data_IF_402562960904
#
_entry.id   IF_402562960904
#
_cell.length_a   1.000
_cell.length_b   1.000
_cell.length_c   1.000
_cell.angle_alpha   90.00
_cell.angle_beta   90.00
_cell.angle_gamma   90.00
#
_symmetry.space_group_name_H-M   'P 1'
#
loop_
_entity.id
_entity.type
_entity.pdbx_description
1 polymer ?
#
# COMPACT_ATOMS: atom_id res chain seq x y z
N UNK A 1 -20.09 16.37 -0.95
CA UNK A 1 -18.00 15.95 -1.07
C UNK A 1 -18.26 15.36 -2.26
N UNK A 2 -17.08 14.98 -1.83
CA UNK A 2 -16.02 14.20 -3.56
C UNK A 2 -16.14 12.70 -2.83
N UNK A 3 -16.38 11.55 -2.94
CA UNK A 3 -16.55 10.52 -3.10
C UNK A 3 -15.22 9.92 -2.98
N UNK A 4 -14.16 10.06 -4.10
CA UNK A 4 -13.10 10.36 -4.12
C UNK A 4 -12.24 10.41 -3.65
N UNK A 5 -12.42 11.84 -3.14
CA UNK A 5 -11.34 12.08 -2.09
C UNK A 5 -11.77 11.54 -0.44
N UNK A 6 -13.04 11.69 -0.36
CA UNK A 6 -13.45 10.69 0.72
C UNK A 6 -12.54 9.61 1.27
N UNK A 7 -12.96 8.47 -0.05
CA UNK A 7 -12.09 7.38 0.02
C UNK A 7 -10.85 7.24 0.24
N UNK A 8 -9.97 8.41 -0.84
CA UNK A 8 -8.12 8.14 -0.15
C UNK A 8 -8.31 9.22 1.30
N UNK A 9 -9.07 9.60 1.80
CA UNK A 9 -8.70 10.04 3.15
C UNK A 9 -9.00 9.01 3.98
N UNK A 10 -9.79 7.78 3.92
CA UNK A 10 -10.64 6.83 4.54
C UNK A 10 -9.79 5.77 4.50
N UNK A 11 -8.75 5.85 2.99
CA UNK A 11 -7.83 4.24 3.11
C UNK A 11 -6.37 4.89 3.58
N UNK A 12 -6.46 6.45 3.85
CA UNK A 12 -5.04 6.56 4.68
C UNK A 12 -5.02 6.79 6.09
N UNK A 13 -6.41 6.76 6.86
CA UNK A 13 -7.03 7.01 8.11
C UNK A 13 -6.72 5.27 9.00
N UNK A 14 -7.45 4.45 8.16
CA UNK A 14 -7.67 3.23 7.72
C UNK A 14 -6.31 2.44 7.71
N UNK A 15 -5.33 3.09 7.13
CA UNK A 15 -4.05 2.22 7.09
C UNK A 15 -3.12 3.08 8.36
N UNK A 16 -3.62 4.34 8.95
CA UNK A 16 -2.99 4.03 10.26
C UNK A 16 -3.45 3.47 11.20
N UNK A 17 -5.16 3.27 11.57
CA UNK A 17 -5.26 1.87 12.27
C UNK A 17 -4.55 1.05 12.53
N UNK A 18 -4.20 0.70 10.87
CA UNK A 18 -3.64 -0.60 10.99
C UNK A 18 -2.09 -0.53 11.48
N UNK A 19 -1.53 -0.01 11.27
CA UNK A 19 -0.13 0.44 11.66
C UNK A 19 -0.42 0.64 13.52
N UNK A 20 -0.67 1.93 13.80
CA UNK A 20 -0.36 2.17 15.04
C UNK A 20 -1.87 1.86 15.96
N UNK A 21 -2.73 1.00 15.42
CA UNK A 21 -4.28 0.68 16.20
C UNK A 21 -4.82 1.94 15.99
N UNK A 22 -6.53 1.48 16.97
CA UNK A 22 -7.28 2.25 16.84
C UNK A 22 -6.91 3.98 17.08
N UNK A 23 -6.96 4.95 16.45
CA UNK A 23 -7.22 6.58 17.05
C UNK A 23 -8.07 6.37 17.18
N UNK A 24 -8.39 7.53 18.11
CA UNK A 24 -9.53 8.31 18.97
C UNK A 24 -9.62 9.52 18.24
N UNK A 25 -8.32 10.12 17.98
CA UNK A 25 -8.66 11.35 16.98
C UNK A 25 -9.13 11.64 15.95
N UNK A 26 -9.18 10.46 15.28
CA UNK A 26 -9.71 10.72 13.76
C UNK A 26 -11.01 9.28 13.67
N UNK A 27 -11.33 9.11 14.59
CA UNK A 27 -12.24 8.18 15.01
C UNK A 27 -13.92 9.02 14.22
N UNK A 28 -14.24 9.95 14.71
CA UNK A 28 -15.48 10.60 14.00
C UNK A 28 -14.95 11.08 12.39
N UNK A 29 -13.65 11.22 11.97
CA UNK A 29 -13.75 11.22 10.49
C UNK A 29 -14.03 9.70 9.75
N UNK A 30 -13.80 9.12 10.19
CA UNK A 30 -13.55 7.79 10.05
C UNK A 30 -15.45 7.58 9.98
N UNK A 31 -15.69 7.92 10.61
CA UNK A 31 -17.61 7.09 10.93
C UNK A 31 -18.16 8.14 9.76
N UNK A 32 -17.87 9.66 9.99
CA UNK A 32 -18.69 10.59 8.94
C UNK A 32 -18.69 9.70 7.36
N UNK A 33 -17.08 9.41 7.00
CA UNK A 33 -16.92 9.51 5.99
C UNK A 33 -17.16 8.30 5.72
N UNK A 34 -17.13 6.92 6.10
CA UNK A 34 -17.42 5.81 6.11
C UNK A 34 -18.86 5.82 5.76
N UNK A 35 -19.69 6.71 6.68
CA UNK A 35 -21.03 6.82 6.16
C UNK A 35 -21.45 7.62 5.03
N UNK A 36 -20.95 8.60 4.63
CA UNK A 36 -21.07 9.21 3.36
C UNK A 36 -20.61 8.09 2.22
N UNK A 37 -19.54 7.34 2.46
CA UNK A 37 -18.88 6.60 0.91
C UNK A 37 -20.25 4.91 1.25
N UNK A 38 -20.75 4.96 2.26
CA UNK A 38 -22.10 4.20 1.83
C UNK A 38 -22.89 4.21 1.44
N UNK A 39 -23.71 5.38 1.65
CA UNK A 39 -24.33 6.40 1.05
C UNK A 39 -24.42 6.38 -0.39
N UNK A 40 -23.20 6.33 -1.09
CA UNK A 40 -22.62 6.61 -2.61
C UNK A 40 -22.70 5.27 -3.19
N UNK A 41 -22.00 4.22 -2.63
CA UNK A 41 -22.04 3.03 -3.06
C UNK A 41 -23.27 1.96 -3.31
N UNK A 42 -24.23 2.23 -1.90
CA UNK A 42 -25.20 1.62 -1.98
C UNK A 42 -26.26 2.02 -2.52
N UNK A 43 -26.04 3.98 -2.66
CA UNK A 43 -27.24 4.19 -4.04
C UNK A 43 -26.54 3.30 -5.65
N UNK A 44 -25.46 3.08 -5.96
CA UNK A 44 -25.00 2.48 -7.04
C UNK A 44 -26.10 1.54 -6.90
N UNK A 45 -25.60 0.38 -5.83
CA UNK A 45 -25.81 -1.13 -5.58
C UNK A 45 -27.65 -1.00 -6.39
N UNK A 46 -28.37 -0.25 -5.76
CA UNK A 46 -29.79 -0.04 -5.92
C UNK A 46 -30.01 0.05 -7.18
N UNK A 47 -29.44 1.02 -8.16
CA UNK A 47 -29.33 1.21 -9.24
C UNK A 47 -29.01 -0.25 -9.95
N UNK A 48 -27.62 -0.49 -9.68
CA UNK A 48 -27.31 -2.19 -10.64
C UNK A 48 -28.19 -3.16 -10.43
N UNK A 49 -29.25 -3.69 -9.53
CA UNK A 49 -30.00 -4.26 -8.98
C UNK A 49 -31.63 -3.98 -9.64
N UNK A 50 -31.51 -2.49 -9.68
CA UNK A 50 -32.43 -2.03 -11.07
C UNK A 50 -32.29 -2.82 -12.17
N UNK A 51 -31.17 -2.19 -12.95
CA UNK A 51 -30.80 -2.31 -14.00
C UNK A 51 -30.69 -3.98 -14.31
N UNK A 52 -30.12 -5.21 -13.50
CA UNK A 52 -30.12 -6.19 -13.84
C UNK A 52 -31.99 -6.47 -13.54
N UNK A 53 -33.19 -6.18 -13.11
CA UNK A 53 -34.56 -6.60 -12.92
C UNK A 53 -35.12 -6.15 -14.75
N UNK A 54 -34.14 -5.33 -15.13
CA UNK A 54 -34.67 -4.92 -16.87
C UNK A 54 -33.67 -5.36 -17.55
N UNK A 55 -33.01 -6.22 -17.63
CA UNK A 55 -32.46 -7.46 -18.32
C UNK A 55 -31.06 -6.63 -18.80
N UNK A 56 -31.24 -5.55 -18.11
CA UNK A 56 -29.83 -4.82 -19.17
C UNK A 56 -28.59 -5.17 -17.94
N UNK A 57 -27.06 -5.24 -18.63
CA UNK A 57 -25.89 -5.11 -17.95
C UNK A 57 -25.46 -4.12 -17.11
N UNK A 58 -25.42 -4.40 -15.75
CA UNK A 58 -25.38 -3.09 -15.04
C UNK A 58 -23.74 -2.50 -15.13
N UNK A 59 -23.60 -1.15 -14.89
CA UNK A 59 -22.36 -0.61 -14.53
C UNK A 59 -22.03 -0.19 -13.21
N UNK A 60 -21.16 -0.45 -12.77
CA UNK A 60 -20.16 -0.01 -11.77
C UNK A 60 -19.04 0.67 -11.81
N UNK A 61 -19.41 1.91 -10.38
CA UNK A 61 -18.20 2.84 -10.62
C UNK A 61 -17.19 1.59 -9.92
N UNK A 62 -16.40 1.03 -10.57
CA UNK A 62 -15.22 0.15 -9.73
C UNK A 62 -14.30 0.89 -8.60
N UNK A 63 -14.11 1.90 -9.02
CA UNK A 63 -12.87 2.74 -8.03
C UNK A 63 -13.91 3.07 -6.58
N UNK A 64 -15.16 3.47 -6.80
CA UNK A 64 -15.47 3.28 -5.02
C UNK A 64 -16.12 2.33 -4.93
N UNK A 65 -16.33 1.17 -5.77
CA UNK A 65 -16.71 -0.16 -4.82
C UNK A 65 -15.57 -0.90 -4.46
N UNK A 66 -14.25 -0.60 -5.18
CA UNK A 66 -13.35 -1.63 -4.61
C UNK A 66 -12.38 -0.69 -3.21
N UNK A 67 -12.58 0.22 -3.16
CA UNK A 67 -12.56 1.04 -2.53
C UNK A 67 -13.06 0.90 -0.86
N UNK A 68 -13.98 0.93 -1.07
CA UNK A 68 -15.09 0.78 -0.11
C UNK A 68 -14.99 -0.70 0.79
N UNK A 69 -14.89 -1.81 -0.36
CA UNK A 69 -14.74 -2.87 0.14
C UNK A 69 -13.40 -3.03 0.66
N UNK A 70 -12.16 -2.33 0.01
CA UNK A 70 -11.11 -2.47 1.01
C UNK A 70 -10.79 -2.08 2.04
N UNK A 71 -11.53 -0.64 1.94
CA UNK A 71 -11.28 0.28 3.34
C UNK A 71 -11.91 -0.63 4.73
N UNK A 72 -13.23 -0.92 4.60
CA UNK A 72 -13.79 -2.14 4.98
C UNK A 72 -12.79 -3.31 5.65
N UNK A 73 -12.70 -3.95 4.86
CA UNK A 73 -11.64 -4.58 5.29
C UNK A 73 -10.48 -4.27 6.17
N UNK A 74 -9.73 -3.00 5.78
CA UNK A 74 -8.69 -2.82 6.71
C UNK A 74 -9.20 -2.39 8.56
N UNK A 75 -10.36 -1.98 8.24
CA UNK A 75 -11.08 -1.31 9.57
C UNK A 75 -11.61 -2.67 10.39
N UNK A 76 -11.51 -3.95 9.45
CA UNK A 76 -12.23 -4.62 10.46
C UNK A 76 -13.31 -4.52 11.07
N UNK A 77 -14.20 -5.57 12.13
CA UNK A 77 -15.25 -5.67 12.56
C UNK A 77 -15.43 -4.11 12.95
N UNK A 78 -16.88 -3.60 12.23
CA UNK A 78 -17.15 -1.72 12.45
C UNK A 78 -18.60 -1.92 12.20
N UNK A 79 -18.71 -0.76 12.68
CA UNK A 79 -20.36 -0.21 12.55
C UNK A 79 -21.16 -0.27 11.54
N UNK A 80 -20.31 -0.44 10.15
CA UNK A 80 -20.44 -0.46 8.90
C UNK A 80 -20.43 -1.76 8.53
N UNK A 81 -20.19 -2.92 9.33
CA UNK A 81 -20.09 -4.42 8.54
C UNK A 81 -21.26 -5.19 9.04
N UNK A 82 -22.65 -4.85 8.66
CA UNK A 82 -23.60 -5.53 8.51
C UNK A 82 -23.90 -6.25 8.03
N UNK A 83 -25.69 -6.55 7.85
CA UNK A 83 -26.28 -7.39 6.41
C UNK A 83 -25.88 -6.66 5.34
N UNK A 84 -26.56 -5.97 5.30
CA UNK A 84 -26.50 -4.97 4.34
C UNK A 84 -25.11 -4.92 3.55
N UNK A 85 -23.99 -4.45 4.09
CA UNK A 85 -22.50 -4.76 3.99
C UNK A 85 -22.57 -6.07 3.44
N UNK A 86 -22.58 -6.95 3.83
CA UNK A 86 -22.66 -8.26 3.29
C UNK A 86 -23.22 -8.59 1.82
N UNK A 87 -24.80 -8.37 2.14
CA UNK A 87 -25.22 -8.25 0.64
C UNK A 87 -24.59 -7.65 -0.34
N UNK A 88 -24.38 -6.14 0.03
CA UNK A 88 -23.16 -5.79 -0.78
C UNK A 88 -21.84 -5.89 -1.17
N UNK A 89 -21.47 -6.61 -0.55
CA UNK A 89 -19.70 -7.16 -0.91
C UNK A 89 -19.77 -8.30 -1.60
N UNK A 90 -20.55 -9.58 -1.47
CA UNK A 90 -21.28 -10.49 -2.42
C UNK A 90 -21.51 -10.02 -3.59
N UNK A 91 -22.27 -8.89 -3.66
CA UNK A 91 -22.64 -8.58 -4.85
C UNK A 91 -21.46 -7.99 -5.76
N UNK A 92 -20.81 -7.07 -5.37
CA UNK A 92 -19.64 -6.38 -5.48
C UNK A 92 -18.87 -7.47 -6.20
N UNK A 93 -18.53 -8.31 -5.68
CA UNK A 93 -17.49 -9.22 -5.46
C UNK A 93 -17.48 -10.14 -6.67
N UNK A 94 -18.76 -10.63 -6.91
CA UNK A 94 -19.04 -11.39 -7.89
C UNK A 94 -19.38 -10.38 -9.23
N UNK A 95 -19.03 -9.36 -9.47
CA UNK A 95 -18.80 -9.02 -10.69
C UNK A 95 -17.74 -8.27 -10.50
N UNK A 96 -16.80 -7.72 -9.68
CA UNK A 96 -15.48 -7.14 -9.63
C UNK A 96 -14.51 -7.70 -10.11
N UNK A 97 -14.90 -9.72 -9.74
CA UNK A 97 -14.30 -11.18 -10.39
C UNK A 97 -14.27 -11.58 -11.73
N UNK A 98 -15.15 -11.01 -11.90
CA UNK A 98 -15.33 -11.25 -13.57
C UNK A 98 -15.16 -11.00 -14.39
N UNK A 99 -14.63 -9.41 -14.31
CA UNK A 99 -13.27 -8.23 -14.76
C UNK A 99 -12.02 -8.89 -14.74
N UNK A 100 -11.76 -9.22 -16.02
CA UNK A 100 -10.02 -9.59 -15.78
C UNK A 100 -8.90 -8.38 -16.31
N UNK A 101 -9.32 -7.36 -16.74
CA UNK A 101 -9.25 -6.37 -17.50
C UNK A 101 -8.68 -5.10 -16.45
N UNK A 102 -8.51 -5.30 -15.16
CA UNK A 102 -7.98 -3.96 -14.29
C UNK A 102 -7.39 -3.59 -14.20
N UNK A 103 -6.43 -2.73 -13.91
CA UNK A 103 -5.24 -2.19 -13.82
C UNK A 103 -4.78 -2.37 -12.48
N UNK A 104 -3.55 -2.71 -12.09
CA UNK A 104 -2.19 -2.91 -11.09
C UNK A 104 -2.95 -2.43 -10.02
N UNK A 105 -2.90 -1.67 -10.13
CA UNK A 105 -3.60 -0.36 -8.50
C UNK A 105 -5.43 -1.43 -7.99
N UNK A 106 -6.12 -1.61 -8.85
CA UNK A 106 -7.10 -1.95 -8.32
C UNK A 106 -7.25 -3.74 -8.05
N UNK A 107 -6.19 -4.47 -9.16
CA UNK A 107 -6.16 -5.37 -8.94
C UNK A 107 -5.24 -6.43 -7.30
N UNK A 108 -4.53 -5.09 -6.35
CA UNK A 108 -3.46 -5.36 -5.54
C UNK A 108 -4.80 -5.32 -4.26
N UNK A 109 -5.45 -4.15 -4.63
CA UNK A 109 -6.81 -3.79 -3.49
C UNK A 109 -7.76 -4.64 -3.62
N UNK A 110 -8.38 -5.28 -4.80
CA UNK A 110 -8.75 -6.69 -4.66
C UNK A 110 -8.13 -7.88 -3.86
N UNK A 111 -7.02 -8.05 -4.37
CA UNK A 111 -5.64 -9.32 -3.72
C UNK A 111 -6.13 -9.11 -1.82
N UNK A 112 -5.72 -7.70 -1.38
CA UNK A 112 -6.23 -7.81 0.11
C UNK A 112 -7.75 -7.96 0.29
N UNK A 113 -8.71 -7.46 -0.28
CA UNK A 113 -10.39 -7.74 0.15
C UNK A 113 -10.42 -8.92 -0.03
N UNK A 114 -10.10 -10.24 -1.36
CA UNK A 114 -10.35 -11.27 -1.07
C UNK A 114 -9.78 -12.08 0.04
N UNK A 115 -8.35 -11.84 0.14
CA UNK A 115 -7.84 -12.24 1.53
C UNK A 115 -8.28 -11.98 2.52
N UNK A 116 -8.82 -11.39 2.81
CA UNK A 116 -9.31 -10.51 4.18
C UNK A 116 -11.08 -11.55 3.85
N UNK A 117 -11.42 -11.84 3.38
CA UNK A 117 -12.73 -12.33 2.71
C UNK A 117 -12.77 -14.16 2.81
N UNK A 118 -11.21 -14.73 3.11
CA UNK A 118 -10.83 -16.29 3.29
C UNK A 118 -10.83 -16.95 1.66
N UNK A 119 -10.79 -15.78 0.35
CA UNK A 119 -10.66 -16.31 -0.78
C UNK A 119 -9.22 -16.42 -1.01
N UNK A 120 -8.45 -16.42 -0.53
CA UNK A 120 -7.16 -17.08 -0.44
C UNK A 120 -6.24 -17.23 -1.97
N UNK A 121 -7.17 -18.59 -2.38
CA UNK A 121 -6.60 -18.95 -3.46
C UNK A 121 -6.75 -17.68 -4.38
N UNK A 122 -7.97 -17.11 -4.52
CA UNK A 122 -8.34 -16.07 -5.43
C UNK A 122 -7.67 -14.98 -5.06
N UNK A 123 -7.11 -14.65 -4.28
CA UNK A 123 -6.45 -13.63 -3.84
C UNK A 123 -5.12 -13.77 -4.67
N UNK A 124 -4.17 -15.04 -4.39
CA UNK A 124 -2.89 -15.61 -5.14
C UNK A 124 -3.22 -15.08 -6.64
N UNK A 125 -4.11 -16.01 -7.34
CA UNK A 125 -4.23 -15.74 -8.74
C UNK A 125 -4.23 -13.59 -8.95
N UNK A 126 -4.82 -12.85 -8.30
CA UNK A 126 -4.82 -11.53 -8.36
C UNK A 126 -3.40 -10.92 -8.01
N UNK A 127 -2.28 -11.62 -7.13
CA UNK A 127 -0.62 -11.56 -6.52
C UNK A 127 -0.10 -11.87 -7.72
N UNK A 128 -0.11 -13.13 -8.75
CA UNK A 128 -0.30 -13.71 -9.60
C UNK A 128 -0.10 -12.90 -11.09
N UNK A 129 -1.34 -12.27 -11.11
CA UNK A 129 -1.78 -11.33 -12.16
C UNK A 129 -0.35 -10.12 -12.15
N UNK A 130 -0.65 -9.75 -10.77
CA UNK A 130 0.81 -8.15 -10.75
C UNK A 130 2.21 -8.75 -11.16
N UNK A 131 2.07 -9.62 -10.64
CA UNK A 131 3.55 -9.94 -11.15
C UNK A 131 4.48 -10.21 -12.22
N UNK A 132 3.11 -10.43 -13.22
CA UNK A 132 3.65 -10.61 -14.54
C UNK A 132 3.72 -9.49 -15.39
N UNK A 133 3.62 -8.52 -14.15
CA UNK A 133 4.26 -6.80 -14.98
C UNK A 133 5.03 -6.31 -14.20
N UNK A 134 5.80 -7.03 -13.31
CA UNK A 134 6.82 -6.50 -12.74
C UNK A 134 8.53 -6.36 -13.89
N UNK A 135 8.80 -5.69 -13.41
CA UNK A 135 10.74 -5.46 -14.09
C UNK A 135 11.51 -5.54 -12.63
N UNK A 136 12.48 -5.85 -12.84
CA UNK A 136 14.12 -6.09 -11.47
C UNK A 136 14.95 -5.15 -12.56
N UNK A 137 15.49 -4.29 -12.31
CA UNK A 137 16.73 -3.67 -12.84
C UNK A 137 17.85 -3.38 -11.26
N UNK A 138 19.00 -4.09 -11.56
CA UNK A 138 19.80 -3.70 -10.53
C UNK A 138 20.03 -2.31 -10.44
N UNK A 139 20.24 -2.11 -8.78
CA UNK A 139 20.35 -0.90 -8.32
C UNK A 139 18.78 -0.28 -8.11
N UNK A 140 17.95 -0.73 -8.78
CA UNK A 140 16.77 0.31 -8.78
C UNK A 140 15.58 -0.12 -8.39
N UNK A 141 15.35 -1.65 -8.02
CA UNK A 141 14.60 -2.71 -7.40
C UNK A 141 13.35 -3.51 -8.41
N UNK A 142 12.75 -3.75 -7.88
CA UNK A 142 11.28 -4.24 -8.42
C UNK A 142 10.47 -3.09 -8.73
N UNK A 143 9.41 -3.36 -10.04
CA UNK A 143 8.81 -1.88 -9.85
C UNK A 143 7.65 -2.07 -11.39
N UNK A 144 6.99 -1.69 -11.84
CA UNK A 144 5.93 -1.22 -12.94
C UNK A 144 6.66 -0.65 -14.22
N UNK A 145 6.88 -1.72 -15.21
CA UNK A 145 7.56 -0.61 -16.75
C UNK A 145 6.60 -0.74 -17.66
N UNK A 146 4.82 -0.52 -17.20
CA UNK A 146 4.06 -0.64 -18.19
C UNK A 146 2.81 0.71 -17.36
N UNK A 147 2.20 1.28 -18.72
CA UNK A 147 1.01 1.83 -18.60
C UNK A 147 -0.04 1.33 -17.87
N UNK A 148 -0.22 0.03 -17.11
CA UNK A 148 -1.11 -0.23 -16.50
C UNK A 148 -1.14 -0.01 -14.88
N UNK A 149 0.02 0.09 -15.02
CA UNK A 149 0.41 0.75 -13.52
C UNK A 149 -0.03 2.30 -12.94
N UNK A 150 -0.49 2.99 -14.21
CA UNK A 150 -1.40 4.32 -13.91
C UNK A 150 -2.90 4.08 -13.79
N UNK A 151 -3.59 4.55 -12.98
CA UNK A 151 -4.60 4.85 -12.80
C UNK A 151 -5.12 6.54 -13.05
N UNK A 152 -5.78 6.41 -14.30
CA UNK A 152 -6.71 7.25 -14.58
C UNK A 152 -5.46 8.81 -15.32
N UNK A 153 -5.81 9.95 -15.36
CA UNK A 153 -4.93 10.81 -16.05
C UNK A 153 -3.97 11.18 -15.02
N UNK A 154 -3.89 10.86 -13.41
CA UNK A 154 -2.56 11.27 -12.55
C UNK A 154 -1.26 10.10 -13.00
N UNK A 155 -0.32 10.42 -12.27
CA UNK A 155 0.71 9.95 -12.24
C UNK A 155 0.06 8.83 -10.71
N UNK A 156 0.01 7.80 -11.10
CA UNK A 156 -0.49 6.73 -10.32
C UNK A 156 0.54 5.41 -9.44
N UNK A 157 1.79 5.69 -9.80
CA UNK A 157 2.44 4.47 -10.06
C UNK A 157 3.17 4.66 -8.27
N UNK A 158 3.29 5.48 -7.44
CA UNK A 158 3.76 5.12 -5.93
C UNK A 158 2.54 4.67 -5.48
N UNK A 159 1.07 5.14 -5.41
CA UNK A 159 -0.03 4.08 -4.80
C UNK A 159 -0.14 2.83 -5.48
N UNK A 160 0.15 2.93 -6.70
CA UNK A 160 0.31 1.00 -7.39
C UNK A 160 0.93 0.44 -7.01
N UNK A 161 2.43 1.05 -6.57
CA UNK A 161 3.59 0.39 -6.11
C UNK A 161 3.27 0.00 -4.55
N UNK A 162 2.45 0.81 -3.73
CA UNK A 162 2.41 0.69 -2.52
C UNK A 162 1.35 -0.27 -2.56
N UNK A 163 0.42 -0.32 -3.36
CA UNK A 163 -0.56 -1.50 -2.93
C UNK A 163 -0.36 -2.59 -3.59
N UNK A 164 0.69 -2.81 -4.62
CA UNK A 164 0.81 -3.85 -4.75
C UNK A 164 1.94 -4.71 -3.24
N UNK A 165 3.05 -3.73 -3.08
CA UNK A 165 3.57 -4.20 -1.70
C UNK A 165 2.84 -4.62 -0.78
N UNK A 166 1.94 -3.49 -0.27
CA UNK A 166 0.24 -4.47 0.51
C UNK A 166 -0.07 -5.85 -0.08
N UNK A 167 -0.49 -5.73 -1.00
CA UNK A 167 -1.14 -6.89 -1.86
C UNK A 167 0.17 -8.36 -1.11
N UNK A 168 0.92 -7.99 -1.55
CA UNK A 168 2.07 -9.43 -1.59
C UNK A 168 2.14 -9.75 -0.28
N UNK A 169 2.57 -9.04 0.85
CA UNK A 169 2.57 -8.85 2.47
C UNK A 169 1.07 -9.84 2.68
N UNK A 170 0.06 -9.52 2.21
CA UNK A 170 -1.30 -10.18 2.86
C UNK A 170 -1.23 -11.33 2.07
N UNK A 171 -0.79 -11.82 1.06
CA UNK A 171 -1.08 -13.08 0.35
C UNK A 171 0.21 -13.88 0.61
N UNK A 172 1.34 -13.78 0.14
CA UNK A 172 2.55 -14.20 0.19
C UNK A 172 3.51 -13.24 0.71
N UNK A 173 3.22 -13.26 2.35
CA UNK A 173 4.61 -12.73 3.57
C UNK A 173 5.91 -13.34 3.11
N UNK A 174 5.95 -14.82 2.72
CA UNK A 174 7.23 -14.96 2.84
C UNK A 174 7.84 -14.55 1.60
N UNK A 175 7.86 -13.91 0.96
CA UNK A 175 8.16 -13.44 -0.62
C UNK A 175 8.76 -12.13 0.05
N UNK A 176 9.77 -12.27 0.91
CA UNK A 176 10.11 -11.07 1.27
C UNK A 176 11.21 -10.13 0.49
N UNK A 177 12.24 -10.80 -0.49
CA UNK A 177 13.02 -10.55 -1.45
C UNK A 177 12.17 -9.31 -2.30
N UNK A 178 11.16 -9.80 -3.22
CA UNK A 178 10.58 -9.07 -3.91
C UNK A 178 9.60 -7.85 -3.09
N UNK A 179 9.26 -7.86 -1.93
CA UNK A 179 8.62 -6.84 -0.88
C UNK A 179 9.81 -5.82 -0.66
N UNK A 180 10.95 -6.09 -0.60
CA UNK A 180 12.03 -5.15 -0.22
C UNK A 180 12.57 -4.69 -1.12
N UNK A 181 12.67 -5.38 -2.60
CA UNK A 181 13.13 -4.47 -3.78
C UNK A 181 12.53 -4.03 -4.99
N UNK A 182 10.58 -4.28 -4.11
CA UNK A 182 9.63 -3.11 -4.41
C UNK A 182 9.75 -1.61 -3.24
N UNK A 183 10.46 -1.84 -2.50
CA UNK A 183 10.51 -1.29 -1.51
C UNK A 183 11.55 -0.03 -1.77
N UNK A 184 12.73 -0.83 -2.00
CA UNK A 184 13.78 -0.12 -3.06
C UNK A 184 14.05 0.83 -4.14
N UNK A 185 12.75 0.65 -4.69
CA UNK A 185 12.43 0.97 -6.18
C UNK A 185 11.52 2.09 -5.28
N UNK A 186 10.94 2.29 -4.18
CA UNK A 186 10.16 3.12 -3.84
C UNK A 186 10.92 4.40 -2.96
N UNK A 187 12.26 3.96 -2.67
CA UNK A 187 13.04 4.84 -2.07
C UNK A 187 13.95 5.46 -3.25
N UNK A 188 14.13 4.82 -4.17
CA UNK A 188 14.88 5.63 -5.35
C UNK A 188 14.47 6.43 -6.09
N UNK A 189 12.85 6.09 -6.09
CA UNK A 189 11.79 7.08 -7.04
C UNK A 189 11.62 8.63 -5.81
N UNK A 190 11.82 8.63 -4.51
CA UNK A 190 12.21 9.51 -3.50
C UNK A 190 12.54 11.03 -4.43
N UNK A 191 12.65 12.00 -4.41
CA UNK A 191 13.22 13.34 -4.66
C UNK A 191 13.08 14.38 -3.94
N UNK A 192 14.63 14.28 -3.66
CA UNK A 192 14.85 15.42 -2.15
C UNK A 192 14.03 14.76 -1.15
N UNK A 193 13.56 14.96 0.14
CA UNK A 193 13.01 14.28 1.24
C UNK A 193 11.84 13.66 1.35
N UNK A 194 10.82 13.77 0.54
CA UNK A 194 9.83 13.69 0.29
C UNK A 194 9.49 13.47 -1.47
N UNK A 195 8.27 12.15 -1.75
CA UNK A 195 7.95 12.07 -3.14
C UNK A 195 7.11 13.68 -3.72
N UNK A 196 6.83 13.31 -4.82
CA UNK A 196 6.32 14.88 -5.67
C UNK A 196 4.74 15.36 -4.94
N UNK A 197 4.25 14.43 -4.49
CA UNK A 197 3.39 15.03 -3.56
C UNK A 197 2.87 14.41 -2.13
N UNK A 198 2.15 14.96 -1.92
CA UNK A 198 1.76 15.01 -0.01
C UNK A 198 1.09 12.86 -0.07
N UNK A 199 0.15 12.96 -0.99
CA UNK A 199 -0.34 11.36 -1.12
C UNK A 199 0.84 10.65 -1.46
N UNK A 200 1.28 10.60 -2.68
CA UNK A 200 2.66 9.35 -2.35
C UNK A 200 3.68 9.75 -1.74
N UNK A 201 3.92 10.62 -0.31
CA UNK A 201 4.22 10.77 0.37
C UNK A 201 3.75 9.48 1.25
N UNK A 202 2.53 9.60 1.63
CA UNK A 202 1.95 8.79 3.11
C UNK A 202 2.04 7.31 2.61
N UNK A 203 1.63 7.53 1.03
CA UNK A 203 1.49 5.91 0.31
C UNK A 203 2.95 5.89 0.38
N UNK A 204 3.86 6.08 0.08
CA UNK A 204 5.42 5.44 0.44
C UNK A 204 5.96 5.31 1.71
N UNK A 205 5.34 6.16 2.94
CA UNK A 205 5.86 5.65 4.27
C UNK A 205 5.00 4.54 4.83
N UNK A 206 3.68 4.58 4.02
CA UNK A 206 2.63 3.38 4.82
C UNK A 206 3.90 1.88 4.40
N UNK A 207 4.28 1.95 2.78
CA UNK A 207 4.76 0.79 2.50
C UNK A 207 6.25 0.12 3.37
N UNK A 208 6.70 1.21 3.93
CA UNK A 208 7.85 0.91 4.79
C UNK A 208 7.32 0.90 6.67
N UNK A 209 6.51 1.37 7.09
CA UNK A 209 5.86 1.42 8.30
C UNK A 209 4.86 0.35 8.44
N UNK A 210 4.11 -0.15 7.34
CA UNK A 210 3.45 -1.50 7.82
C UNK A 210 4.13 -2.95 8.34
N UNK A 211 3.91 -3.20 9.11
CA UNK A 211 4.85 -4.09 9.49
C UNK A 211 5.83 -4.76 10.46
N UNK A 212 6.46 -3.03 10.30
CA UNK A 212 7.80 -2.52 10.60
C UNK A 212 7.38 -1.44 11.80
N UNK A 213 6.06 -1.14 12.17
CA UNK A 213 6.07 0.05 13.09
C UNK A 213 6.59 -0.20 14.58
N UNK A 214 6.60 -1.41 14.75
CA UNK A 214 7.02 -1.55 16.22
C UNK A 214 8.43 -1.32 16.36
N UNK A 215 9.34 -1.70 15.16
CA UNK A 215 10.70 -1.90 15.48
C UNK A 215 11.23 -0.56 15.09
N UNK A 216 10.23 0.58 14.00
CA UNK A 216 10.81 1.86 14.47
C UNK A 216 10.60 2.75 15.42
N UNK A 217 9.34 2.11 16.00
CA UNK A 217 9.09 2.72 17.74
C UNK A 217 9.97 2.60 18.54
N UNK A 218 11.35 1.37 18.83
CA UNK A 218 11.72 0.47 19.80
C UNK A 218 12.55 1.77 20.07
N UNK A 219 12.64 1.84 21.56
CA UNK A 219 13.46 2.32 22.34
C UNK A 219 14.98 2.09 22.37
N UNK A 220 15.20 0.89 21.30
CA UNK A 220 16.64 0.42 20.82
C UNK A 220 17.37 0.75 21.10
N UNK A 221 18.99 1.29 20.96
CA UNK A 221 19.79 1.33 20.45
C UNK A 221 20.07 0.85 19.48
N UNK A 222 20.07 1.24 18.13
CA UNK A 222 20.76 0.67 16.97
C UNK A 222 22.19 0.99 16.87
N UNK A 223 23.31 0.31 16.29
CA UNK A 223 24.13 1.34 15.81
C UNK A 223 24.91 1.07 14.15
N UNK A 224 25.43 1.30 13.59
CA UNK A 224 25.93 1.35 12.26
C UNK A 224 27.18 2.03 12.21
N UNK A 225 27.94 0.54 11.26
CA UNK A 225 29.57 1.30 11.21
C UNK A 225 29.91 1.47 9.67
N UNK A 226 30.24 2.13 9.82
CA UNK A 226 30.94 2.19 8.16
C UNK A 226 32.48 1.96 8.23
N UNK A 227 33.07 1.16 7.61
CA UNK A 227 35.00 0.99 7.48
C UNK A 227 35.07 1.09 6.45
N UNK A 228 36.09 1.79 5.46
CA UNK A 228 36.41 2.07 4.19
C UNK A 228 37.85 1.17 4.23
N UNK A 229 38.23 0.68 3.66
CA UNK A 229 39.36 -0.57 3.16
C UNK A 229 39.73 -1.09 4.45
N UNK A 230 39.07 -1.57 5.60
CA UNK A 230 39.10 -1.99 6.81
C UNK A 230 39.15 -0.92 7.93
N UNK A 231 39.04 0.36 7.68
CA UNK A 231 39.37 1.43 8.33
C UNK A 231 37.81 2.19 8.82
N UNK A 232 37.48 2.07 9.67
CA UNK A 232 36.21 2.66 10.59
C UNK A 232 36.13 3.99 10.39
N UNK A 233 35.07 4.31 9.47
CA UNK A 233 35.01 6.14 9.71
C UNK A 233 33.88 6.41 10.35
N UNK A 234 33.81 7.75 10.80
CA UNK A 234 33.03 8.51 11.88
C UNK A 234 31.66 8.38 10.72
N UNK A 235 30.24 8.20 11.54
CA UNK A 235 29.08 8.74 10.84
C UNK A 235 28.98 9.62 11.93
N UNK A 236 28.21 11.23 11.18
CA UNK A 236 27.64 12.09 11.95
C UNK A 236 26.34 11.64 12.68
N UNK A 237 26.43 12.17 13.20
CA UNK A 237 24.78 11.94 14.17
C UNK A 237 23.53 11.90 13.02
N UNK A 238 22.79 10.81 13.37
CA UNK A 238 21.62 10.66 12.38
C UNK A 238 20.33 12.18 12.85
N UNK A 239 20.75 12.45 11.45
CA UNK A 239 19.38 13.84 11.18
C UNK A 239 17.81 13.20 11.26
N UNK A 240 17.37 14.08 11.99
CA UNK A 240 15.78 13.98 11.79
C UNK A 240 14.94 12.62 12.39
N UNK A 241 15.70 12.33 13.63
CA UNK A 241 14.78 11.43 14.77
C UNK A 241 14.74 9.77 13.90
N UNK A 242 15.03 9.45 12.83
CA UNK A 242 14.63 8.24 12.12
C UNK A 242 16.07 7.56 11.98
N UNK A 243 16.89 7.89 12.47
CA UNK A 243 18.41 7.25 11.86
C UNK A 243 19.28 7.45 10.88
N UNK A 244 18.64 8.83 10.07
CA UNK A 244 19.09 8.99 8.98
C UNK A 244 20.23 9.71 8.59
N UNK A 245 21.58 8.88 7.77
CA UNK A 245 22.80 9.81 7.75
C UNK A 245 23.21 9.84 6.63
N UNK A 246 23.37 10.77 5.77
CA UNK A 246 24.41 11.03 4.45
C UNK A 246 25.23 11.37 4.68
N UNK A 247 26.52 10.15 4.59
CA UNK A 247 27.82 10.92 3.98
C UNK A 247 28.20 10.56 2.75
N UNK A 248 29.34 11.64 1.88
CA UNK A 248 30.26 11.66 1.22
C UNK A 248 31.44 11.23 0.65
N UNK A 249 31.95 10.08 0.25
CA UNK A 249 33.99 10.54 -0.10
C UNK A 249 34.08 10.21 -0.93
N UNK A 250 34.88 10.44 -1.30
CA UNK A 250 35.72 10.69 -2.44
C UNK A 250 36.32 9.26 -2.68
N UNK A 251 35.71 8.12 -3.95
CA UNK A 251 36.19 7.22 -3.62
C UNK A 251 37.49 6.73 -5.20
N UNK A 252 38.32 7.69 -5.47
CA UNK A 252 39.02 7.61 -6.31
C UNK A 252 39.92 6.63 -5.84
N UNK A 253 40.42 5.47 -5.33
CA UNK A 253 41.18 4.65 -4.91
C UNK A 253 40.59 3.55 -3.82
N UNK A 254 39.39 3.31 -3.66
CA UNK A 254 39.13 2.39 -2.07
C UNK A 254 38.52 1.48 -3.04
N UNK A 255 39.16 0.32 -2.45
CA UNK A 255 38.70 -1.25 -2.98
C UNK A 255 37.37 -1.99 -2.56
N UNK A 256 37.28 -1.48 -0.75
CA UNK A 256 36.07 -2.45 -0.19
C UNK A 256 35.38 -1.02 0.84
N UNK A 257 34.30 -1.64 0.93
CA UNK A 257 33.25 -0.91 1.78
C UNK A 257 32.93 -2.09 2.58
N UNK A 258 32.73 -1.92 3.86
CA UNK A 258 31.61 -2.73 4.73
C UNK A 258 30.86 -1.66 5.76
N UNK A 259 29.58 -2.09 5.67
CA UNK A 259 28.72 -1.80 6.52
C UNK A 259 28.24 -2.78 7.89
N UNK A 260 28.32 -2.14 9.21
CA UNK A 260 28.13 -3.36 9.75
C UNK A 260 26.59 -3.11 10.87
N UNK A 261 25.89 -3.24 10.83
CA UNK A 261 24.48 -2.97 11.60
C UNK A 261 24.45 -3.71 12.90
N UNK A 262 24.26 -3.18 13.83
CA UNK A 262 24.04 -4.01 15.06
C UNK A 262 22.90 -3.46 15.63
N UNK A 263 22.19 -4.80 16.16
CA UNK A 263 21.13 -3.90 16.37
C UNK A 263 19.50 -4.67 16.03
N UNK A 264 18.27 -5.02 16.81
CA UNK A 264 17.36 -5.47 15.72
C UNK A 264 16.75 -4.17 14.83
N UNK A 265 16.22 -4.69 13.34
CA UNK A 265 15.59 -3.29 13.05
C UNK A 265 15.39 -3.55 11.89
N UNK A 266 15.27 -2.96 11.14
CA UNK A 266 15.52 -3.00 9.21
C UNK A 266 16.21 -1.26 8.79
N UNK A 267 17.43 -1.74 7.70
CA UNK A 267 18.26 -0.85 7.34
C UNK A 267 18.26 -0.95 6.19
N UNK A 268 18.30 0.23 5.24
CA UNK A 268 17.69 0.77 3.59
C UNK A 268 19.14 0.90 3.14
#
# INVERSE_FOLDING_TARGET
GSASITAQVLQTLARLNVMAGYQKATAKMIENGMDYLRTVVMKEFEEMKRMEKKGQKPMICDYHAIQYLYINTLLGKNPFYDSDYVELKNYLLKYLEADRHRDIYSKALMAVVLNGDGKAKKAKEYVESIRQYTVTKPGMGTYFDTWHAGYSWFDYRIPTQTAAIEALKAVDPADTETINQMRLWLLQSKRTQAWDTPINTVNAVYAFLDGNYKELSSDKEESMTLAVDGKNKSLPKASAGLGYTKVVYDIDKQNSLTLTKTGEGTSW
#
